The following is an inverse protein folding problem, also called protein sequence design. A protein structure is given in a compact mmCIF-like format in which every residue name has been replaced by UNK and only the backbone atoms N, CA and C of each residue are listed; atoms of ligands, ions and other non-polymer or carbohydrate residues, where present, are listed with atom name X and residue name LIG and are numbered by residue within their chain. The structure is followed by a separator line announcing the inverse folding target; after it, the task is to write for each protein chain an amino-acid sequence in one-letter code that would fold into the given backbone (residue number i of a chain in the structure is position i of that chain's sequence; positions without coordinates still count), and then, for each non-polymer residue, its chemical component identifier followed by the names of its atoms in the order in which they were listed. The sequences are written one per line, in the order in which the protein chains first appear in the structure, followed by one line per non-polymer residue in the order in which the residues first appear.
data_IF_789010305924
#
_entry.id   IF_789010305924
#
_cell.length_a   1.000
_cell.length_b   1.000
_cell.length_c   1.000
_cell.angle_alpha   90.00
_cell.angle_beta   90.00
_cell.angle_gamma   90.00
#
_symmetry.space_group_name_H-M   'P 1'
#
loop_
_entity.id
_entity.type
_entity.pdbx_description
1 polymer ?
#
# COMPACT_ATOMS: atom_id res chain seq x y z
N UNK A 1 12.48 -22.72 -15.74
CA UNK A 1 12.87 -23.23 -14.12
C UNK A 1 14.52 -22.76 -13.99
N UNK A 2 14.46 -22.21 -13.84
CA UNK A 2 16.37 -22.10 -14.08
C UNK A 2 16.85 -22.49 -12.78
N UNK A 3 17.91 -23.08 -12.29
CA UNK A 3 18.33 -23.72 -11.52
C UNK A 3 19.19 -22.92 -10.30
N UNK A 4 19.68 -21.66 -10.96
CA UNK A 4 20.13 -20.64 -10.40
C UNK A 4 18.85 -19.82 -9.52
N UNK A 5 18.20 -19.47 -10.10
CA UNK A 5 16.98 -18.99 -9.40
C UNK A 5 15.95 -19.46 -8.05
N UNK A 6 16.30 -21.20 -8.49
CA UNK A 6 16.10 -21.81 -7.44
C UNK A 6 16.94 -22.12 -6.31
N UNK A 7 17.86 -22.00 -6.20
CA UNK A 7 19.47 -21.47 -5.70
C UNK A 7 19.31 -20.64 -4.65
N UNK A 8 19.26 -19.37 -5.83
CA UNK A 8 19.41 -17.91 -5.04
C UNK A 8 17.43 -17.86 -3.40
N UNK A 9 16.90 -18.50 -4.34
CA UNK A 9 15.34 -18.15 -3.29
C UNK A 9 15.38 -18.93 -2.49
N UNK A 10 16.11 -20.15 -2.19
CA UNK A 10 16.72 -21.46 -1.07
C UNK A 10 17.09 -21.19 -0.26
N UNK A 11 18.36 -19.91 -0.67
CA UNK A 11 19.27 -19.01 0.51
C UNK A 11 18.45 -17.88 1.22
N UNK A 12 17.34 -17.48 0.39
CA UNK A 12 16.36 -16.56 1.43
C UNK A 12 15.29 -17.09 1.99
N UNK A 13 15.08 -18.23 1.89
CA UNK A 13 13.59 -18.93 2.51
C UNK A 13 13.58 -19.04 4.07
N UNK A 14 14.79 -18.60 4.49
CA UNK A 14 14.43 -18.69 5.97
C UNK A 14 14.11 -16.98 6.14
N UNK A 15 14.61 -15.69 5.85
CA UNK A 15 14.45 -14.51 5.45
C UNK A 15 13.08 -14.61 5.30
N UNK A 16 12.41 -14.82 3.88
CA UNK A 16 11.57 -14.95 3.40
C UNK A 16 10.61 -15.45 4.46
N UNK A 17 10.43 -16.42 5.55
CA UNK A 17 9.35 -16.91 6.24
C UNK A 17 9.08 -16.01 7.80
N UNK A 18 10.13 -15.77 7.88
CA UNK A 18 10.64 -14.32 8.94
C UNK A 18 9.73 -13.19 8.65
N UNK A 19 9.73 -12.49 7.15
CA UNK A 19 9.41 -11.26 7.12
C UNK A 19 10.71 -10.40 7.01
N UNK A 20 11.68 -10.87 6.56
CA UNK A 20 12.99 -10.18 7.37
C UNK A 20 13.46 -9.32 5.80
N UNK A 21 12.93 -10.12 4.82
CA UNK A 21 13.32 -9.26 3.68
C UNK A 21 12.62 -7.72 3.02
N UNK A 22 13.59 -7.26 2.11
CA UNK A 22 13.55 -5.91 1.46
C UNK A 22 12.07 -6.27 0.69
N UNK A 23 10.98 -4.95 0.49
CA UNK A 23 9.91 -5.18 -0.03
C UNK A 23 10.17 -6.01 -2.00
N UNK A 24 11.60 -5.91 -2.41
CA UNK A 24 11.82 -6.27 -3.69
C UNK A 24 12.16 -7.59 -3.92
N UNK A 25 12.87 -7.64 -2.84
CA UNK A 25 13.19 -8.80 -2.61
C UNK A 25 12.16 -10.26 -1.91
N UNK A 26 11.27 -9.72 -1.61
CA UNK A 26 10.30 -10.25 -0.94
C UNK A 26 9.30 -10.56 -2.21
N UNK A 27 8.85 -9.69 -2.70
CA UNK A 27 8.21 -9.50 -3.90
C UNK A 27 8.35 -10.96 -5.49
N UNK A 28 9.89 -10.53 -5.90
CA UNK A 28 10.84 -11.65 -6.20
C UNK A 28 10.46 -13.39 -5.66
N UNK A 29 10.72 -13.34 -4.55
CA UNK A 29 10.79 -14.48 -3.65
C UNK A 29 9.49 -15.01 -3.72
N UNK A 30 8.05 -14.27 -4.05
CA UNK A 30 7.28 -14.89 -4.08
C UNK A 30 6.53 -14.81 -5.76
N UNK A 31 6.94 -14.25 -6.50
CA UNK A 31 6.42 -14.91 -8.10
C UNK A 31 7.18 -15.94 -7.95
N UNK A 32 8.51 -16.18 -7.66
CA UNK A 32 9.42 -17.73 -7.96
C UNK A 32 8.62 -18.93 -7.14
N UNK A 33 7.92 -18.54 -6.01
CA UNK A 33 7.16 -19.44 -5.32
C UNK A 33 6.14 -19.58 -6.17
N UNK A 34 5.01 -19.36 -6.57
CA UNK A 34 3.94 -19.45 -7.12
C UNK A 34 4.55 -20.48 -8.22
N UNK A 35 5.52 -19.78 -9.49
CA UNK A 35 5.90 -21.34 -9.93
C UNK A 35 6.70 -22.22 -9.81
N UNK A 36 7.13 -22.67 -8.45
CA UNK A 36 8.16 -23.36 -8.62
C UNK A 36 8.36 -23.85 -7.19
N UNK A 37 6.60 -25.46 -7.39
CA UNK A 37 6.98 -26.46 -6.61
C UNK A 37 7.94 -27.09 -5.59
N UNK A 38 9.01 -26.86 -5.97
CA UNK A 38 10.26 -27.61 -5.05
C UNK A 38 10.43 -26.30 -4.24
N UNK A 39 10.49 -25.16 -4.85
CA UNK A 39 10.74 -24.08 -3.76
C UNK A 39 9.32 -23.78 -2.52
N UNK A 40 8.62 -23.93 -3.21
CA UNK A 40 7.11 -23.97 -2.53
C UNK A 40 7.46 -25.23 -1.07
N UNK A 41 7.69 -26.04 -1.48
CA UNK A 41 7.25 -27.09 -0.90
C UNK A 41 8.32 -27.56 0.22
N UNK A 42 9.51 -26.16 0.13
CA UNK A 42 10.95 -26.21 1.09
C UNK A 42 10.13 -24.94 2.04
N UNK A 43 9.57 -23.85 1.54
CA UNK A 43 9.26 -23.01 2.43
C UNK A 43 8.03 -22.85 3.28
N UNK A 44 7.58 -24.35 2.71
CA UNK A 44 6.07 -24.76 3.91
C UNK A 44 6.85 -25.77 4.68
N UNK A 45 8.09 -26.45 4.58
CA UNK A 45 8.84 -27.39 6.14
C UNK A 45 9.26 -26.76 6.67
N UNK A 46 10.05 -25.06 6.47
CA UNK A 46 10.41 -24.00 6.73
C UNK A 46 9.66 -23.49 7.67
N UNK A 47 7.87 -22.88 7.44
CA UNK A 47 6.96 -22.88 8.07
C UNK A 47 6.88 -23.19 9.60
N UNK A 48 7.01 -22.42 10.46
CA UNK A 48 6.88 -22.76 11.98
C UNK A 48 5.73 -23.29 12.39
N UNK A 49 4.76 -23.69 11.89
CA UNK A 49 3.61 -24.12 12.80
C UNK A 49 2.90 -24.56 12.20
N UNK A 50 2.94 -26.21 11.74
CA UNK A 50 2.26 -26.63 11.04
C UNK A 50 0.54 -26.94 11.91
N UNK A 51 0.49 -26.98 13.30
CA UNK A 51 -0.59 -26.83 14.34
C UNK A 51 -1.85 -25.58 13.46
N UNK A 52 -1.13 -24.19 13.71
CA UNK A 52 -1.57 -23.50 12.37
C UNK A 52 -2.76 -23.79 11.52
N UNK A 53 -1.78 -24.38 10.45
CA UNK A 53 -2.24 -25.08 8.94
C UNK A 53 -3.76 -25.59 9.12
N UNK A 54 -3.66 -27.16 10.35
CA UNK A 54 -4.62 -27.58 10.72
C UNK A 54 -5.82 -27.01 11.33
N UNK A 55 -5.40 -25.94 12.38
CA UNK A 55 -6.81 -24.49 12.81
C UNK A 55 -7.42 -23.88 11.32
N UNK A 56 -5.90 -23.71 10.44
CA UNK A 56 -7.28 -22.58 9.65
C UNK A 56 -7.75 -23.52 8.40
N UNK A 57 -7.90 -24.97 8.99
CA UNK A 57 -9.06 -25.91 8.14
C UNK A 57 -10.72 -25.61 8.72
N UNK A 58 -10.14 -25.19 9.85
CA UNK A 58 -11.48 -25.58 11.05
C UNK A 58 -11.93 -23.58 10.89
N UNK A 59 -11.77 -22.72 9.95
CA UNK A 59 -12.55 -21.20 10.29
C UNK A 59 -14.05 -21.57 10.35
N UNK A 60 -14.88 -21.35 11.37
CA UNK A 60 -16.16 -21.31 10.89
C UNK A 60 -17.29 -20.92 9.88
N UNK A 61 -17.82 -21.44 9.68
CA UNK A 61 -19.10 -21.12 8.09
C UNK A 61 -19.24 -19.53 8.27
N UNK A 62 -19.45 -18.92 7.72
CA UNK A 62 -19.45 -17.56 7.36
C UNK A 62 -18.36 -16.73 7.96
N UNK A 63 -17.57 -16.38 8.09
CA UNK A 63 -16.35 -15.91 8.88
C UNK A 63 -16.12 -14.99 7.70
N UNK A 64 -15.48 -15.80 6.76
CA UNK A 64 -15.15 -14.93 5.31
C UNK A 64 -16.59 -13.55 4.85
N UNK A 65 -17.57 -14.07 4.69
CA UNK A 65 -18.73 -13.12 4.45
C UNK A 65 -18.63 -12.18 5.28
N UNK A 66 -18.33 -12.56 6.99
CA UNK A 66 -18.52 -11.56 7.92
C UNK A 66 -17.62 -10.60 7.98
N UNK A 67 -16.47 -11.45 7.54
CA UNK A 67 -15.14 -9.81 6.49
C UNK A 67 -15.18 -9.28 5.59
N UNK A 68 -16.08 -10.13 4.69
CA UNK A 68 -16.24 -8.84 3.43
C UNK A 68 -17.06 -7.51 3.75
N UNK A 69 -18.17 -8.34 4.32
CA UNK A 69 -19.06 -7.44 4.96
C UNK A 69 -18.92 -6.23 5.86
N UNK A 70 -18.09 -6.43 6.44
CA UNK A 70 -17.08 -5.06 7.26
C UNK A 70 -16.61 -4.29 6.62
N UNK A 71 -15.38 -4.89 5.52
CA UNK A 71 -14.96 -3.90 4.72
C UNK A 71 -16.16 -3.47 3.95
N UNK A 72 -16.84 -3.76 3.29
CA UNK A 72 -18.23 -3.10 2.73
C UNK A 72 -18.62 -1.85 3.51
N UNK A 73 -18.81 -2.60 5.12
CA UNK A 73 -19.52 -1.28 5.94
C UNK A 73 -18.62 0.11 6.01
N UNK A 74 -17.20 -0.38 6.18
CA UNK A 74 -15.99 0.22 6.49
C UNK A 74 -15.69 1.39 5.51
N UNK A 75 -15.52 1.04 4.19
CA UNK A 75 -15.59 1.83 3.14
C UNK A 75 -16.91 2.77 2.74
N UNK A 76 -18.16 2.45 3.14
CA UNK A 76 -19.72 3.31 2.77
C UNK A 76 -19.16 4.75 3.70
N UNK A 77 -18.63 4.12 5.60
CA UNK A 77 -18.72 5.09 6.28
C UNK A 77 -17.26 6.25 5.83
N UNK A 78 -16.73 5.60 4.86
CA UNK A 78 -15.36 6.31 5.01
C UNK A 78 -15.88 7.59 3.70
N UNK A 79 -16.53 7.15 2.46
CA UNK A 79 -17.60 8.23 1.27
C UNK A 79 -18.02 9.29 2.40
N UNK A 80 -18.45 9.44 3.26
CA UNK A 80 -19.52 10.37 3.86
C UNK A 80 -18.39 11.49 4.12
N UNK A 81 -18.89 12.91 3.05
CA UNK A 81 -18.53 14.35 3.07
C UNK A 81 -18.39 14.54 4.66
N UNK A 82 -16.83 15.32 4.81
CA UNK A 82 -17.10 15.78 6.43
C UNK A 82 -18.45 16.58 7.70
N UNK A 83 -18.85 15.89 7.97
CA UNK A 83 -19.36 16.43 9.06
C UNK A 83 -19.27 17.85 9.19
N UNK A 84 -19.25 18.80 8.33
CA UNK A 84 -18.91 20.37 8.66
C UNK A 84 -19.76 20.63 10.30
N UNK A 85 -18.97 20.73 10.95
CA UNK A 85 -19.22 21.63 11.99
C UNK A 85 -19.82 23.46 11.67
N UNK A 86 -20.70 24.11 12.00
CA UNK A 86 -21.39 25.24 11.58
C UNK A 86 -20.19 26.22 11.20
N UNK A 87 -19.47 26.04 12.54
CA UNK A 87 -18.15 27.39 12.76
C UNK A 87 -17.06 27.16 11.46
N UNK A 88 -16.80 25.70 11.01
CA UNK A 88 -15.99 25.51 10.11
C UNK A 88 -16.75 26.08 8.46
N UNK A 89 -18.12 25.90 8.40
CA UNK A 89 -18.27 26.11 7.12
C UNK A 89 -18.22 27.64 6.49
N UNK A 90 -17.85 28.70 7.81
CA UNK A 90 -18.32 30.02 7.44
C UNK A 90 -16.58 29.83 7.25
N UNK A 91 -15.75 28.97 7.70
CA UNK A 91 -14.49 29.38 7.75
C UNK A 91 -13.82 29.43 6.04
N UNK A 92 -14.67 27.79 5.94
CA UNK A 92 -14.13 28.21 4.23
C UNK A 92 -15.03 29.13 3.45
N UNK A 93 -16.42 29.49 3.50
CA UNK A 93 -17.01 30.55 2.36
C UNK A 93 -15.93 31.47 2.87
N UNK A 94 -15.37 31.99 4.13
CA UNK A 94 -14.70 33.23 4.36
C UNK A 94 -13.06 33.15 3.17
N UNK A 95 -12.59 31.65 3.58
CA UNK A 95 -11.09 31.73 3.04
C UNK A 95 -11.87 31.86 1.24
N UNK A 96 -12.54 31.32 0.92
CA UNK A 96 -12.96 31.37 -0.67
C UNK A 96 -13.07 33.08 -1.29
N UNK A 97 -13.69 33.20 -0.46
CA UNK A 97 -14.35 34.67 -0.55
C UNK A 97 -12.93 35.75 -0.47
N UNK A 98 -11.86 35.55 0.09
CA UNK A 98 -10.47 36.33 0.01
C UNK A 98 -9.98 35.84 -1.15
N UNK A 99 -9.87 34.76 -1.67
CA UNK A 99 -9.72 33.83 -2.62
C UNK A 99 -9.50 34.47 -4.05
N UNK A 100 -11.05 34.99 -4.24
CA UNK A 100 -11.97 35.66 -5.05
C UNK A 100 -10.97 37.09 -4.87
N UNK A 101 -10.92 37.59 -3.85
CA UNK A 101 -10.83 39.56 -3.75
C UNK A 101 -9.45 39.22 -4.26
N UNK A 102 -8.63 38.56 -4.27
CA UNK A 102 -6.88 38.29 -4.21
C UNK A 102 -6.64 38.26 -5.60
N UNK A 103 -7.35 37.00 -6.37
CA UNK A 103 -7.39 37.00 -7.33
C UNK A 103 -8.15 38.24 -8.52
N UNK A 104 -9.13 38.84 -7.91
CA UNK A 104 -9.65 39.94 -9.06
C UNK A 104 -8.62 40.93 -8.91
N UNK A 105 -7.71 41.78 -7.94
CA UNK A 105 -7.03 42.46 -7.91
C UNK A 105 -5.56 42.02 -8.21
N UNK A 106 -5.14 40.84 -8.96
CA UNK A 106 -3.63 41.09 -9.46
C UNK A 106 -3.74 41.26 -11.46
N UNK A 107 -3.18 42.38 -11.27
CA UNK A 107 -3.40 42.77 -12.73
C UNK A 107 -2.36 41.44 -14.04
N UNK A 108 -3.12 41.50 -14.93
CA UNK A 108 -2.29 40.24 -15.59
C UNK A 108 -0.57 40.84 -16.12
N UNK A 109 0.10 40.80 -15.13
CA UNK A 109 1.27 40.92 -15.72
C UNK A 109 2.51 39.71 -15.58
N UNK A 110 2.61 39.37 -16.71
CA UNK A 110 3.93 38.50 -17.05
C UNK A 110 4.15 37.22 -16.11
N UNK A 111 3.91 35.95 -16.86
CA UNK A 111 4.41 35.30 -18.29
C UNK A 111 5.86 35.85 -18.44
N UNK A 112 6.84 35.10 -17.84
CA UNK A 112 8.18 35.17 -18.20
C UNK A 112 9.06 34.14 -16.88
N UNK A 113 9.61 32.55 -17.75
CA UNK A 113 9.71 31.56 -18.01
C UNK A 113 10.96 31.35 -16.67
N UNK A 114 11.93 30.33 -16.75
CA UNK A 114 12.60 29.56 -15.65
C UNK A 114 13.87 30.27 -14.59
N UNK A 115 13.85 30.20 -13.57
CA UNK A 115 15.62 30.47 -13.04
C UNK A 115 15.87 29.23 -12.71
N UNK A 116 17.03 28.95 -13.39
CA UNK A 116 17.69 28.13 -12.52
C UNK A 116 17.80 27.71 -11.26
N UNK A 117 18.11 26.76 -11.18
CA UNK A 117 18.94 26.73 -9.95
C UNK A 117 20.33 25.12 -10.42
N UNK A 118 21.45 26.49 -10.65
CA UNK A 118 23.24 25.74 -10.75
C UNK A 118 23.09 24.85 -9.25
N UNK A 119 23.83 23.42 -9.47
CA UNK A 119 24.51 23.82 -8.79
C UNK A 119 25.66 21.92 -9.14
N UNK A 120 26.89 22.22 -9.25
CA UNK A 120 27.56 20.64 -8.78
C UNK A 120 27.74 19.19 -8.82
N UNK A 121 27.81 19.12 -10.16
CA UNK A 121 28.82 17.52 -10.51
C UNK A 121 29.36 17.06 -11.91
N UNK A 122 30.48 17.98 -12.22
CA UNK A 122 31.61 16.70 -12.73
C UNK A 122 32.23 17.38 -13.72
#
# INVERSE_FOLDING_TARGET
MSVFRCWSVRNVLDLFIDHRLTSDADHWVAEHLQDCAACRAQAEALSPVPELKASAAQLPAGLQESILEAFERGESERGGLPRLQPAQALALVYCLALAGLHAAKQPPSQANAPAALEDVSR
#
